data_IF_376531495796
#
_entry.id   IF_376531495796
#
_cell.length_a   1.000
_cell.length_b   1.000
_cell.length_c   1.000
_cell.angle_alpha   90.00
_cell.angle_beta   90.00
_cell.angle_gamma   90.00
#
_symmetry.space_group_name_H-M   'P 1'
#
loop_
_entity.id
_entity.type
_entity.pdbx_description
1 polymer ?
#
# COMPACT_ATOMS: atom_id res chain seq x y z
N UNK A 1 7.71 -6.45 -4.05
CA UNK A 1 6.40 -6.30 -3.55
C UNK A 1 6.09 -7.59 -2.95
N UNK A 2 5.59 -7.50 -1.62
CA UNK A 2 4.43 -8.50 -1.56
C UNK A 2 2.88 -7.72 -1.06
N UNK A 3 2.41 -8.31 -2.08
CA UNK A 3 0.90 -8.44 -1.99
C UNK A 3 0.19 -9.25 -1.50
N UNK A 4 -0.54 -8.77 -0.33
CA UNK A 4 -1.86 -9.99 0.12
C UNK A 4 -3.00 -9.17 -0.31
N UNK A 5 -4.30 -10.06 -0.59
CA UNK A 5 -5.54 -10.03 -1.25
C UNK A 5 -6.03 -10.84 -1.27
N UNK A 6 -7.55 -10.47 -1.28
CA UNK A 6 -8.58 -11.42 -0.91
C UNK A 6 -9.44 -12.39 -1.64
N UNK A 7 -9.02 -12.07 -3.10
CA UNK A 7 -9.58 -12.61 -4.08
C UNK A 7 -9.06 -13.54 -5.02
N UNK A 8 -7.10 -13.21 -5.09
CA UNK A 8 -6.26 -13.86 -5.68
C UNK A 8 -5.14 -14.84 -4.46
N UNK A 9 -4.26 -15.58 -5.40
CA UNK A 9 -3.20 -16.03 -4.45
C UNK A 9 -2.18 -14.95 -4.30
N UNK A 10 -1.76 -15.23 -3.13
CA UNK A 10 -0.58 -13.75 -2.50
C UNK A 10 0.41 -13.99 -3.73
N UNK A 11 0.93 -12.60 -3.98
CA UNK A 11 1.91 -12.86 -4.90
C UNK A 11 3.20 -12.03 -3.62
N UNK A 12 4.28 -12.32 -4.40
CA UNK A 12 5.34 -11.70 -3.43
C UNK A 12 6.81 -11.81 -5.07
N UNK A 13 6.97 -10.71 -5.49
CA UNK A 13 8.21 -10.29 -6.02
C UNK A 13 9.55 -9.76 -5.55
N UNK A 14 10.10 -9.96 -6.39
CA UNK A 14 11.82 -9.75 -5.61
C UNK A 14 11.67 -8.28 -6.43
N UNK A 15 13.19 -7.73 -5.82
CA UNK A 15 13.44 -5.96 -6.59
C UNK A 15 13.95 -6.19 -8.29
N UNK A 16 14.18 -7.49 -8.84
CA UNK A 16 14.59 -7.90 -9.98
C UNK A 16 13.07 -8.45 -10.45
N UNK A 17 11.94 -8.33 -10.25
CA UNK A 17 11.02 -8.73 -10.80
C UNK A 17 10.29 -10.10 -11.25
N UNK A 18 11.05 -10.82 -10.59
CA UNK A 18 10.83 -12.09 -10.51
C UNK A 18 9.76 -12.48 -9.45
N UNK A 19 8.76 -12.83 -9.67
CA UNK A 19 7.69 -13.77 -8.89
C UNK A 19 7.59 -14.95 -8.17
N UNK A 20 8.23 -15.67 -7.28
CA UNK A 20 8.43 -16.72 -6.97
C UNK A 20 7.44 -17.21 -6.57
N UNK A 21 7.58 -18.67 -5.44
CA UNK A 21 6.26 -19.49 -5.20
C UNK A 21 6.43 -19.02 -3.50
N UNK A 22 5.49 -19.26 -2.98
CA UNK A 22 5.55 -20.11 -1.30
C UNK A 22 4.70 -18.85 -0.39
N UNK A 23 4.31 -17.62 -0.68
CA UNK A 23 3.65 -16.85 -0.16
C UNK A 23 2.90 -17.41 0.47
N UNK A 24 2.19 -17.10 1.40
CA UNK A 24 0.69 -17.91 2.30
C UNK A 24 0.39 -16.77 3.18
N UNK A 25 -1.16 -16.12 2.76
CA UNK A 25 -1.86 -15.23 3.59
C UNK A 25 -2.96 -15.81 4.58
N UNK A 26 -3.28 -15.59 5.64
CA UNK A 26 -4.10 -15.85 6.62
C UNK A 26 -5.16 -14.24 6.93
N UNK A 27 -6.31 -14.47 6.90
CA UNK A 27 -6.82 -13.39 7.72
C UNK A 27 -7.20 -13.68 9.35
N UNK A 28 -7.39 -13.10 10.29
CA UNK A 28 -8.13 -13.49 11.71
C UNK A 28 -9.04 -12.51 11.71
N UNK A 29 -10.16 -12.71 11.53
CA UNK A 29 -11.53 -12.08 12.18
C UNK A 29 -11.12 -11.89 13.97
N UNK A 30 -11.04 -12.55 14.32
CA UNK A 30 -11.02 -13.03 16.32
C UNK A 30 -9.77 -11.64 16.31
N UNK A 31 -8.38 -11.76 15.86
CA UNK A 31 -7.60 -10.80 16.23
C UNK A 31 -7.34 -9.35 15.72
N UNK A 32 -8.32 -9.26 14.39
CA UNK A 32 -8.46 -8.50 13.29
C UNK A 32 -6.63 -8.65 12.58
N UNK A 33 -5.94 -9.78 12.81
CA UNK A 33 -4.67 -9.98 11.85
C UNK A 33 -4.82 -10.13 10.05
N UNK A 34 -3.87 -9.66 9.29
CA UNK A 34 -3.56 -10.16 8.07
C UNK A 34 -2.17 -10.79 8.79
N UNK A 35 -2.26 -12.03 7.90
CA UNK A 35 -0.68 -12.78 8.65
C UNK A 35 -0.18 -13.20 6.98
N UNK A 36 1.43 -12.16 6.82
CA UNK A 36 1.83 -12.57 5.53
C UNK A 36 3.21 -13.37 5.76
N UNK A 37 2.86 -14.77 5.15
CA UNK A 37 4.03 -15.52 5.54
C UNK A 37 5.18 -15.74 4.35
N UNK A 38 5.69 -15.27 4.35
CA UNK A 38 6.89 -15.69 3.14
C UNK A 38 8.02 -16.64 3.65
N UNK A 39 8.96 -17.26 2.18
CA UNK A 39 9.89 -18.26 2.37
C UNK A 39 11.17 -17.56 2.99
N UNK A 40 11.42 -18.45 4.13
CA UNK A 40 12.62 -18.42 5.20
C UNK A 40 13.63 -18.06 3.91
N UNK A 41 14.17 -18.97 2.97
CA UNK A 41 15.20 -19.03 2.25
C UNK A 41 15.90 -18.27 1.48
N UNK A 42 14.31 -16.87 1.16
CA UNK A 42 14.33 -15.52 0.29
C UNK A 42 15.18 -14.52 1.12
N UNK A 43 14.47 -14.66 2.30
CA UNK A 43 14.79 -13.50 3.21
C UNK A 43 15.57 -13.68 4.30
N UNK A 44 15.73 -15.09 4.70
CA UNK A 44 15.93 -14.48 6.43
C UNK A 44 15.31 -14.95 7.42
N UNK A 45 15.47 -14.23 8.72
CA UNK A 45 14.80 -13.91 9.87
C UNK A 45 14.92 -12.91 10.24
N UNK A 46 13.74 -12.00 10.16
CA UNK A 46 13.37 -10.67 10.23
C UNK A 46 14.17 -10.44 12.17
N UNK A 47 14.60 -9.04 11.78
CA UNK A 47 15.34 -8.99 13.38
C UNK A 47 16.22 -7.69 13.39
N UNK A 48 17.16 -7.28 14.35
CA UNK A 48 17.42 -5.49 14.14
C UNK A 48 18.16 -5.28 13.13
N UNK A 49 17.76 -4.42 12.20
CA UNK A 49 18.54 -3.89 11.04
C UNK A 49 17.56 -4.11 9.83
N UNK A 50 16.39 -4.90 9.86
CA UNK A 50 15.50 -4.98 9.28
C UNK A 50 14.78 -3.70 8.98
N UNK A 51 13.97 -3.47 7.53
CA UNK A 51 12.77 -2.77 7.63
C UNK A 51 11.76 -3.11 6.67
N UNK A 52 10.10 -2.34 6.95
CA UNK A 52 9.24 -3.00 6.23
C UNK A 52 8.36 -1.36 5.96
N UNK A 53 8.08 -1.60 4.57
CA UNK A 53 7.22 -0.32 4.30
C UNK A 53 5.50 -1.26 4.17
N UNK A 54 4.77 -0.46 4.35
CA UNK A 54 3.57 -1.25 4.33
C UNK A 54 2.55 -0.04 3.93
N UNK A 55 1.52 -0.23 2.70
CA UNK A 55 0.86 0.31 2.09
C UNK A 55 -0.45 -0.55 2.39
N UNK A 56 -1.57 0.22 2.73
CA UNK A 56 -2.74 -0.53 2.64
C UNK A 56 -3.38 0.50 1.64
N UNK A 57 -3.88 -0.24 0.68
CA UNK A 57 -4.82 -0.23 -1.08
C UNK A 57 -5.99 -0.72 -1.01
N UNK A 58 -7.18 -0.10 -1.65
CA UNK A 58 -8.38 -0.74 -2.03
C UNK A 58 -7.48 -1.52 -3.15
N UNK A 59 -8.57 -2.99 -3.19
CA UNK A 59 -8.63 -3.80 -3.84
C UNK A 59 -9.47 -3.94 -5.43
N UNK A 60 -9.00 -3.97 -6.58
CA UNK A 60 -9.79 -3.94 -7.68
C UNK A 60 -9.21 -5.07 -9.10
N UNK A 61 -10.07 -5.55 -9.59
CA UNK A 61 -9.59 -6.75 -10.53
C UNK A 61 -9.97 -6.37 -11.57
N UNK A 62 -9.98 -5.04 -11.72
CA UNK A 62 -10.63 -4.39 -13.52
C UNK A 62 -8.92 -3.78 -13.43
N UNK A 63 -7.91 -3.33 -12.37
CA UNK A 63 -6.67 -2.69 -12.98
C UNK A 63 -5.22 -3.20 -12.82
N UNK A 64 -4.60 -3.39 -13.93
CA UNK A 64 -3.50 -3.62 -14.08
C UNK A 64 -2.14 -4.18 -13.13
N UNK A 65 -2.25 -3.22 -12.28
CA UNK A 65 -1.95 -3.32 -10.51
C UNK A 65 -2.86 -4.04 -9.78
N UNK A 66 -3.83 -4.15 -9.88
CA UNK A 66 -4.95 -5.14 -9.10
C UNK A 66 -5.33 -3.55 -7.82
N UNK A 67 -4.81 -2.24 -7.72
CA UNK A 67 -5.42 -1.49 -6.65
C UNK A 67 -6.45 -0.73 -7.08
N UNK A 68 -6.95 -0.15 -6.39
CA UNK A 68 -8.53 0.80 -7.02
C UNK A 68 -7.83 2.05 -6.96
N UNK A 69 -8.24 2.45 -7.83
CA UNK A 69 -7.74 3.83 -8.05
C UNK A 69 -8.59 4.85 -7.66
N UNK A 70 -8.30 6.48 -7.67
CA UNK A 70 -9.30 6.90 -7.44
C UNK A 70 -10.00 8.24 -8.34
N UNK A 71 -11.19 9.37 -8.21
CA UNK A 71 -11.10 9.51 -8.99
C UNK A 71 -11.21 10.63 -8.82
N UNK A 72 -11.65 12.30 -9.27
CA UNK A 72 -11.14 13.31 -8.84
C UNK A 72 -12.55 13.70 -7.37
N UNK A 73 -13.62 13.10 -7.56
CA UNK A 73 -14.59 12.98 -6.53
C UNK A 73 -15.12 11.50 -6.14
N UNK A 74 -15.66 11.31 -4.88
CA UNK A 74 -16.04 9.73 -4.88
C UNK A 74 -16.80 9.38 -5.40
N UNK A 75 -16.99 7.56 -6.12
CA UNK A 75 -17.82 7.61 -6.86
C UNK A 75 -18.63 6.19 -6.14
N UNK A 76 -19.62 5.63 -6.42
CA UNK A 76 -20.15 4.32 -5.51
C UNK A 76 -18.93 3.23 -5.07
N UNK A 77 -18.22 3.25 -5.99
CA UNK A 77 -16.66 2.21 -6.29
C UNK A 77 -15.87 2.59 -6.32
N UNK A 78 -15.37 3.84 -6.09
CA UNK A 78 -13.86 4.18 -6.49
C UNK A 78 -13.77 5.66 -4.86
N UNK A 79 -12.69 5.54 -5.28
CA UNK A 79 -12.37 6.60 -3.81
C UNK A 79 -12.15 8.01 -4.51
N UNK A 80 -12.38 8.88 -3.66
CA UNK A 80 -12.48 10.44 -4.50
C UNK A 80 -10.72 11.11 -3.88
N UNK A 81 -10.18 11.54 -4.95
CA UNK A 81 -9.12 12.66 -3.83
C UNK A 81 -9.46 13.77 -3.51
N UNK A 82 -10.62 14.94 -3.21
CA UNK A 82 -11.80 14.90 -2.52
C UNK A 82 -12.53 14.66 -2.37
N UNK A 83 -13.61 15.69 -1.24
CA UNK A 83 -14.88 15.15 -1.39
C UNK A 83 -15.23 16.60 -2.70
N UNK A 84 -16.87 16.73 -3.20
CA UNK A 84 -16.79 17.63 -3.79
C UNK A 84 -16.98 18.70 -3.68
N UNK A 85 -16.34 20.21 -4.25
CA UNK A 85 -16.01 21.17 -3.67
C UNK A 85 -15.16 21.80 -3.56
N UNK A 86 -14.24 20.32 -2.51
CA UNK A 86 -12.99 20.56 -2.13
C UNK A 86 -11.74 21.72 -2.80
N UNK A 87 -11.33 22.51 -2.19
CA UNK A 87 -10.45 23.61 -2.67
C UNK A 87 -9.25 23.97 -2.13
N UNK A 88 -8.80 22.79 -1.31
CA UNK A 88 -7.14 22.17 -0.97
C UNK A 88 -6.60 22.06 -2.46
N UNK A 89 -5.22 22.04 -2.31
CA UNK A 89 -4.17 22.62 -3.84
C UNK A 89 -3.85 20.76 -4.28
N UNK A 90 -4.71 19.69 -3.05
CA UNK A 90 -4.22 18.65 -3.52
C UNK A 90 -5.63 17.96 -4.48
N UNK A 91 -6.27 19.10 -4.30
CA UNK A 91 -7.91 18.57 -5.22
C UNK A 91 -8.03 18.69 -6.42
N UNK A 92 -6.52 19.70 -7.22
CA UNK A 92 -6.60 19.65 -8.47
C UNK A 92 -5.43 18.58 -9.65
N UNK A 93 -4.87 17.48 -8.35
CA UNK A 93 -4.28 16.87 -8.83
C UNK A 93 -5.24 15.85 -9.62
N UNK A 94 -4.44 15.60 -11.11
CA UNK A 94 -5.08 14.45 -11.19
C UNK A 94 -5.22 13.14 -10.40
N UNK A 95 -6.23 12.10 -10.77
CA UNK A 95 -6.39 11.20 -9.61
C UNK A 95 -5.19 10.10 -10.18
N UNK A 96 -4.86 9.94 -11.54
CA UNK A 96 -3.36 8.93 -11.53
C UNK A 96 -1.92 9.57 -11.16
N UNK A 97 -1.86 10.97 -10.62
CA UNK A 97 -1.08 11.60 -9.51
C UNK A 97 -1.04 11.83 -8.30
N UNK A 98 -1.81 11.31 -7.40
CA UNK A 98 -2.15 10.47 -6.19
C UNK A 98 -1.49 9.54 -6.21
N UNK A 99 -1.05 9.18 -4.32
CA UNK A 99 -1.07 7.70 -4.64
C UNK A 99 -1.91 6.72 -4.40
N UNK A 100 -2.70 5.71 -4.84
CA UNK A 100 -3.55 4.63 -4.35
C UNK A 100 -2.88 4.26 -3.18
N UNK A 101 -2.95 4.74 -2.11
CA UNK A 101 -2.34 4.68 -0.40
C UNK A 101 -3.41 5.27 -0.22
N UNK A 102 -4.44 4.18 0.81
CA UNK A 102 -5.10 4.88 2.02
C UNK A 102 -4.87 4.66 3.13
N UNK A 103 -3.85 4.16 3.60
CA UNK A 103 -2.92 4.32 4.82
C UNK A 103 -1.59 3.74 4.81
N UNK A 104 -0.91 4.13 5.67
CA UNK A 104 0.86 3.35 5.29
C UNK A 104 1.53 3.40 6.72
N UNK A 105 2.35 2.71 7.29
CA UNK A 105 3.23 2.67 8.43
C UNK A 105 4.03 4.09 7.80
N UNK A 106 4.15 4.56 9.51
CA UNK A 106 4.75 5.85 9.18
C UNK A 106 6.07 5.61 10.07
N UNK A 107 7.40 6.34 9.98
CA UNK A 107 8.10 6.41 11.08
C UNK A 107 7.70 7.44 12.15
N UNK A 108 8.49 7.10 13.45
CA UNK A 108 8.33 8.01 14.21
C UNK A 108 8.77 9.64 14.12
N UNK A 109 8.39 10.65 14.47
CA UNK A 109 8.24 12.20 14.09
C UNK A 109 8.11 12.45 12.55
N UNK A 110 7.21 11.58 12.06
CA UNK A 110 6.62 11.68 11.00
C UNK A 110 4.85 11.50 10.66
N UNK A 111 4.55 12.64 9.94
CA UNK A 111 2.89 12.23 9.38
C UNK A 111 2.72 11.49 8.86
N UNK A 112 1.24 11.02 8.33
CA UNK A 112 0.90 10.06 7.23
C UNK A 112 0.25 11.38 6.37
N UNK A 113 -0.12 11.94 6.42
CA UNK A 113 -0.89 12.99 5.61
C UNK A 113 1.18 13.83 5.10
N UNK A 114 2.27 14.06 5.52
CA UNK A 114 3.17 14.55 4.58
C UNK A 114 3.88 13.66 3.86
N UNK A 115 3.44 12.31 4.41
CA UNK A 115 4.18 11.27 3.77
C UNK A 115 3.51 11.04 2.36
N UNK A 116 2.45 11.08 2.43
CA UNK A 116 1.54 11.02 0.79
C UNK A 116 1.17 11.99 1.03
N UNK A 117 1.91 13.45 0.44
CA UNK A 117 1.49 14.51 -0.18
C UNK A 117 2.13 14.46 -1.22
N UNK A 118 1.63 14.56 -2.62
CA UNK A 118 2.16 14.66 -4.04
C UNK A 118 2.51 15.97 -3.87
N UNK A 119 2.20 17.15 -3.48
CA UNK A 119 2.40 18.92 -3.69
C UNK A 119 3.53 18.95 -3.75
N UNK A 120 4.52 18.18 -3.05
CA UNK A 120 6.22 18.80 -3.13
C UNK A 120 7.05 17.70 -4.12
N UNK A 121 6.41 17.05 -4.47
CA UNK A 121 7.11 15.79 -6.02
C UNK A 121 6.66 14.32 -5.23
N UNK A 122 6.86 13.63 -5.96
CA UNK A 122 6.90 12.10 -6.09
C UNK A 122 6.83 11.81 -4.95
N UNK A 123 5.54 11.16 -4.25
CA UNK A 123 5.50 10.09 -2.74
C UNK A 123 6.28 9.20 -3.11
N UNK A 124 7.15 9.29 -1.69
CA UNK A 124 7.90 8.18 -1.18
C UNK A 124 7.82 7.29 -0.20
N UNK A 125 7.99 5.92 0.28
CA UNK A 125 7.12 5.56 1.25
C UNK A 125 8.20 5.28 2.03
N UNK A 126 8.54 5.85 2.77
CA UNK A 126 9.35 5.07 4.15
C UNK A 126 9.31 4.03 4.85
N UNK A 127 10.14 2.96 4.51
CA UNK A 127 10.45 1.87 5.64
C UNK A 127 10.93 1.97 7.10
N UNK A 128 10.20 1.62 8.33
CA UNK A 128 9.74 1.03 9.56
C UNK A 128 10.45 0.38 9.87
N UNK A 129 11.84 0.41 10.22
CA UNK A 129 12.43 -0.40 11.55
C UNK A 129 11.80 -1.54 12.38
N UNK A 130 12.21 -2.84 12.44
CA UNK A 130 12.03 -3.39 13.32
C UNK A 130 12.46 -3.24 14.34
N UNK A 131 11.47 -3.40 15.67
CA UNK A 131 11.90 -3.55 16.84
C UNK A 131 13.16 -4.21 17.39
#
# INVERSE_FOLDING_TARGET
MNVAQGFAAPVWVTAADTAPGGAAVRASGTTRTITVALPRAGFGTPGPGWRFAVVLTGQDGFSPDQARGFTATPEPYQFGVCAPGGGAPLCSFGPGSVPQALDVIVPAGRSQEEVLDPIPGPVTLPAVAVP
#
